data_IF_044209259981
#
_entry.id   IF_044209259981
#
_cell.length_a   1.000
_cell.length_b   1.000
_cell.length_c   1.000
_cell.angle_alpha   90.00
_cell.angle_beta   90.00
_cell.angle_gamma   90.00
#
_symmetry.space_group_name_H-M   'P 1'
#
loop_
_entity.id
_entity.type
_entity.pdbx_description
1 polymer ?
#
# COMPACT_ATOMS: atom_id res chain seq x y z
N UNK A 1 -1.24 -33.85 -30.81
CA UNK A 1 -1.98 -32.54 -31.19
C UNK A 1 -2.49 -32.06 -30.15
N UNK A 2 -2.32 -30.46 -29.51
CA UNK A 2 -2.50 -30.11 -28.34
C UNK A 2 -3.28 -28.96 -28.57
N UNK A 3 -4.93 -28.72 -28.19
CA UNK A 3 -5.62 -27.97 -28.39
C UNK A 3 -5.16 -26.53 -27.82
N UNK A 4 -5.32 -25.73 -28.79
CA UNK A 4 -5.34 -24.31 -28.54
C UNK A 4 -6.23 -23.36 -27.74
N UNK A 5 -5.44 -23.65 -26.42
CA UNK A 5 -6.20 -22.97 -25.29
C UNK A 5 -6.17 -21.49 -25.90
N UNK A 6 -7.07 -20.95 -26.60
CA UNK A 6 -7.12 -19.65 -26.91
C UNK A 6 -7.22 -18.99 -25.52
N UNK A 7 -6.06 -17.95 -25.51
CA UNK A 7 -6.11 -17.39 -24.02
C UNK A 7 -6.97 -15.60 -24.69
N UNK A 8 -8.29 -16.17 -23.84
CA UNK A 8 -8.90 -14.76 -23.71
C UNK A 8 -8.76 -13.71 -22.68
N UNK A 9 -8.36 -12.51 -23.53
CA UNK A 9 -8.26 -11.42 -22.91
C UNK A 9 -8.88 -10.69 -21.86
N UNK A 10 -10.11 -10.65 -22.70
CA UNK A 10 -11.39 -10.10 -22.36
C UNK A 10 -12.35 -10.87 -21.65
N UNK A 11 -13.72 -10.75 -21.16
CA UNK A 11 -14.50 -11.83 -20.51
C UNK A 11 -15.94 -10.75 -20.84
N UNK A 12 -16.90 -12.40 -21.38
CA UNK A 12 -18.17 -12.24 -21.51
C UNK A 12 -18.83 -12.78 -20.27
N UNK A 13 -19.65 -11.95 -19.21
CA UNK A 13 -20.56 -12.21 -18.12
C UNK A 13 -21.87 -12.06 -18.69
N UNK A 14 -22.54 -13.07 -18.06
CA UNK A 14 -24.48 -13.44 -17.90
C UNK A 14 -24.89 -13.41 -16.52
N UNK A 15 -25.52 -12.35 -16.74
CA UNK A 15 -26.34 -12.39 -15.37
C UNK A 15 -27.12 -12.99 -15.24
N UNK A 16 -27.82 -13.96 -14.62
CA UNK A 16 -28.35 -14.82 -14.67
C UNK A 16 -29.13 -15.40 -13.24
N UNK A 17 -30.16 -16.22 -13.14
CA UNK A 17 -31.32 -16.82 -12.29
C UNK A 17 -31.34 -18.12 -12.73
N UNK A 18 -31.08 -19.31 -11.51
CA UNK A 18 -31.49 -20.78 -11.86
C UNK A 18 -32.75 -20.96 -12.29
N UNK A 19 -33.04 -21.55 -13.39
CA UNK A 19 -34.00 -22.16 -14.12
C UNK A 19 -34.58 -21.45 -14.96
N UNK A 20 -34.05 -20.32 -15.30
CA UNK A 20 -34.41 -19.04 -16.71
C UNK A 20 -34.15 -19.78 -18.08
N UNK A 21 -35.18 -19.67 -18.99
CA UNK A 21 -35.10 -20.61 -20.03
C UNK A 21 -33.96 -19.71 -20.88
N UNK A 22 -34.55 -18.09 -20.65
CA UNK A 22 -33.70 -17.38 -21.44
C UNK A 22 -32.50 -17.06 -21.47
N UNK A 23 -31.94 -17.38 -20.05
CA UNK A 23 -30.80 -17.69 -19.83
C UNK A 23 -29.90 -18.44 -20.60
N UNK A 24 -30.15 -19.69 -20.06
CA UNK A 24 -30.14 -20.91 -20.61
C UNK A 24 -29.50 -20.77 -21.91
N UNK A 25 -30.78 -20.26 -22.86
CA UNK A 25 -30.83 -19.92 -24.37
C UNK A 25 -29.90 -19.11 -25.21
N UNK A 26 -29.11 -18.06 -23.83
CA UNK A 26 -28.36 -16.93 -24.16
C UNK A 26 -27.03 -17.73 -24.28
N UNK A 27 -26.77 -18.73 -22.98
CA UNK A 27 -25.50 -19.26 -22.68
C UNK A 27 -24.95 -20.07 -23.54
N UNK A 28 -25.96 -20.92 -24.45
CA UNK A 28 -26.07 -21.65 -25.51
C UNK A 28 -25.59 -21.68 -26.74
N UNK A 29 -26.05 -20.08 -26.87
CA UNK A 29 -25.94 -19.12 -28.12
C UNK A 29 -24.46 -18.88 -27.82
N UNK A 30 -23.74 -18.52 -26.56
CA UNK A 30 -22.09 -17.65 -26.64
C UNK A 30 -21.30 -19.04 -26.73
N UNK A 31 -21.62 -20.26 -25.98
CA UNK A 31 -21.01 -21.81 -26.27
C UNK A 31 -20.61 -21.77 -27.74
N UNK A 32 -22.00 -21.76 -28.09
CA UNK A 32 -21.76 -22.32 -30.22
C UNK A 32 -20.42 -21.46 -30.71
N UNK A 33 -20.66 -20.24 -30.51
CA UNK A 33 -19.34 -19.03 -30.98
C UNK A 33 -17.82 -19.46 -30.13
N UNK A 34 -17.48 -20.35 -29.20
CA UNK A 34 -16.55 -20.96 -28.90
C UNK A 34 -16.20 -19.67 -27.51
N UNK A 35 -16.61 -19.04 -26.92
CA UNK A 35 -16.47 -18.17 -25.80
C UNK A 35 -17.13 -18.38 -24.71
N UNK A 36 -15.66 -18.49 -23.65
CA UNK A 36 -16.71 -19.11 -22.13
C UNK A 36 -17.20 -18.12 -21.74
N UNK A 37 -17.94 -18.15 -21.14
CA UNK A 37 -19.43 -17.39 -20.41
C UNK A 37 -18.63 -17.49 -18.81
N UNK A 38 -19.00 -16.51 -18.45
CA UNK A 38 -18.96 -15.68 -16.71
C UNK A 38 -20.09 -15.74 -16.14
N UNK A 39 -20.68 -16.61 -15.43
CA UNK A 39 -22.12 -17.12 -15.26
C UNK A 39 -22.27 -16.11 -13.42
N UNK A 40 -23.29 -15.40 -13.93
CA UNK A 40 -23.38 -15.03 -12.14
C UNK A 40 -24.93 -15.28 -11.36
N UNK A 41 -25.03 -15.55 -11.24
CA UNK A 41 -26.48 -16.01 -10.29
C UNK A 41 -26.49 -15.08 -9.55
N UNK A 42 -27.86 -13.95 -9.80
CA UNK A 42 -28.38 -12.33 -9.29
C UNK A 42 -28.84 -13.03 -7.78
N UNK A 43 -29.75 -14.09 -7.72
CA UNK A 43 -29.88 -14.66 -6.28
C UNK A 43 -29.76 -14.84 -5.48
N UNK A 44 -28.35 -14.92 -5.69
CA UNK A 44 -26.88 -15.46 -4.54
C UNK A 44 -26.45 -14.05 -4.30
N UNK A 45 -26.39 -12.97 -4.82
CA UNK A 45 -25.86 -11.92 -4.67
C UNK A 45 -26.85 -10.77 -4.96
N UNK A 46 -27.32 -10.43 -3.93
CA UNK A 46 -28.24 -9.45 -3.70
C UNK A 46 -28.09 -7.79 -4.57
N UNK A 47 -26.61 -7.61 -3.73
CA UNK A 47 -26.00 -6.74 -4.03
C UNK A 47 -25.55 -5.99 -5.87
N UNK A 48 -25.56 -7.49 -6.49
CA UNK A 48 -25.00 -7.19 -7.65
C UNK A 48 -26.41 -7.25 -8.17
N UNK A 49 -27.61 -7.28 -8.17
CA UNK A 49 -28.60 -7.29 -8.47
C UNK A 49 -29.03 -5.63 -8.27
N UNK A 50 -28.75 -4.75 -7.43
CA UNK A 50 -29.38 -3.14 -7.49
C UNK A 50 -27.32 -2.76 -8.44
N UNK A 51 -26.77 -2.95 -8.21
CA UNK A 51 -25.99 -2.54 -9.18
C UNK A 51 -26.15 -2.53 -10.33
N UNK A 52 -26.67 -3.71 -10.85
CA UNK A 52 -26.71 -3.48 -12.25
C UNK A 52 -28.39 -2.96 -12.74
N UNK A 53 -28.67 -2.85 -12.49
CA UNK A 53 -30.13 -1.86 -12.15
C UNK A 53 -30.03 -0.84 -12.51
N UNK A 54 -28.53 -0.22 -11.64
CA UNK A 54 -28.11 1.26 -11.99
C UNK A 54 -27.58 1.21 -13.20
N UNK A 55 -26.52 0.76 -13.35
CA UNK A 55 -25.59 0.18 -14.39
C UNK A 55 -26.54 0.17 -15.94
N UNK A 56 -27.82 -0.56 -16.13
CA UNK A 56 -28.54 -0.61 -17.29
C UNK A 56 -29.95 -0.32 -17.25
N UNK A 57 -30.22 0.28 -15.90
CA UNK A 57 -31.38 1.15 -16.08
C UNK A 57 -32.72 -0.45 -15.99
N UNK A 58 -32.17 -1.62 -16.00
CA UNK A 58 -32.90 -3.08 -16.60
C UNK A 58 -32.77 -4.05 -14.66
N UNK A 59 -34.34 -4.76 -14.67
CA UNK A 59 -33.90 -5.47 -13.24
C UNK A 59 -34.19 -7.10 -13.87
N UNK A 60 -34.60 -7.47 -15.26
CA UNK A 60 -34.97 -8.49 -16.01
C UNK A 60 -33.41 -9.38 -16.18
N UNK A 61 -33.57 -10.79 -16.13
CA UNK A 61 -32.63 -11.52 -16.84
C UNK A 61 -32.57 -12.24 -17.88
N UNK A 62 -32.00 -12.48 -19.02
CA UNK A 62 -30.27 -12.13 -18.76
C UNK A 62 -29.55 -11.08 -18.97
N UNK A 63 -28.89 -10.56 -18.19
CA UNK A 63 -27.81 -9.38 -18.53
C UNK A 63 -26.81 -9.51 -19.33
N UNK A 64 -26.46 -9.45 -20.32
CA UNK A 64 -25.42 -9.95 -21.22
C UNK A 64 -24.01 -8.69 -21.55
N UNK A 65 -23.22 -9.08 -21.36
CA UNK A 65 -21.84 -8.32 -21.21
C UNK A 65 -21.11 -8.80 -22.21
N UNK A 66 -20.26 -7.89 -22.89
CA UNK A 66 -18.75 -8.34 -23.88
C UNK A 66 -17.72 -7.28 -22.88
N UNK A 67 -16.93 -7.85 -22.31
CA UNK A 67 -16.46 -6.71 -20.98
C UNK A 67 -17.04 -5.80 -20.59
N UNK A 68 -16.88 -4.55 -21.03
CA UNK A 68 -17.36 -3.45 -20.38
C UNK A 68 -19.02 -2.95 -21.44
N UNK A 69 -18.88 -3.73 -22.49
CA UNK A 69 -20.33 -3.36 -23.09
C UNK A 69 -21.36 -4.06 -22.53
N UNK A 70 -22.33 -3.62 -22.95
CA UNK A 70 -23.84 -3.95 -22.19
C UNK A 70 -24.59 -4.29 -23.54
N UNK A 71 -24.89 -5.82 -23.69
CA UNK A 71 -25.77 -5.87 -24.90
C UNK A 71 -26.88 -6.59 -24.88
N UNK A 72 -27.57 -6.48 -23.35
CA UNK A 72 -29.03 -6.60 -23.23
C UNK A 72 -29.34 -7.91 -22.64
N UNK A 73 -30.54 -8.26 -23.13
CA UNK A 73 -30.94 -9.30 -22.52
C UNK A 73 -30.75 -10.71 -24.09
N UNK A 74 -31.64 -11.50 -24.07
CA UNK A 74 -31.55 -12.52 -24.83
C UNK A 74 -32.07 -12.63 -26.27
N UNK A 75 -33.17 -11.69 -26.25
CA UNK A 75 -33.38 -11.13 -27.74
C UNK A 75 -32.31 -9.84 -28.39
N UNK A 76 -32.27 -9.39 -27.40
CA UNK A 76 -31.32 -8.69 -27.82
C UNK A 76 -29.73 -9.16 -28.45
N UNK A 77 -29.05 -10.29 -28.13
CA UNK A 77 -28.19 -11.06 -28.38
C UNK A 77 -28.88 -11.72 -29.82
N UNK A 78 -30.01 -12.17 -29.65
CA UNK A 78 -30.27 -12.91 -30.98
C UNK A 78 -30.42 -12.08 -32.29
N UNK A 79 -31.19 -10.73 -32.13
CA UNK A 79 -31.39 -9.54 -32.89
C UNK A 79 -29.66 -9.10 -33.29
N UNK A 80 -28.51 -9.42 -32.75
CA UNK A 80 -26.85 -9.08 -33.54
C UNK A 80 -26.87 -9.21 -34.70
N UNK A 81 -26.79 -8.70 -35.73
CA UNK A 81 -26.15 -9.30 -37.23
C UNK A 81 -24.46 -9.86 -36.44
N UNK A 82 -24.39 -10.82 -37.36
CA UNK A 82 -23.37 -12.16 -37.50
C UNK A 82 -22.14 -10.98 -37.58
N UNK A 83 -21.43 -9.82 -37.96
CA UNK A 83 -20.53 -8.60 -38.17
C UNK A 83 -20.67 -8.14 -36.66
N UNK A 84 -21.45 -7.50 -36.55
CA UNK A 84 -21.20 -7.15 -34.89
C UNK A 84 -21.13 -7.97 -34.08
N UNK A 85 -21.19 -8.72 -34.07
CA UNK A 85 -21.50 -10.74 -32.92
C UNK A 85 -19.89 -10.92 -33.34
N UNK A 86 -19.23 -10.92 -34.44
CA UNK A 86 -17.77 -11.01 -34.68
C UNK A 86 -16.66 -10.08 -33.92
N UNK A 87 -17.37 -8.77 -34.21
CA UNK A 87 -16.58 -7.76 -33.32
C UNK A 87 -16.49 -7.95 -32.10
N UNK A 88 -17.78 -8.21 -31.38
CA UNK A 88 -17.76 -8.32 -29.63
C UNK A 88 -17.23 -9.38 -29.43
N UNK A 89 -17.15 -10.67 -30.04
CA UNK A 89 -16.27 -11.84 -29.80
C UNK A 89 -14.51 -11.62 -29.89
N UNK A 90 -14.05 -10.55 -31.17
CA UNK A 90 -12.94 -10.25 -31.24
C UNK A 90 -12.44 -9.23 -30.07
N UNK A 91 -13.56 -8.06 -29.72
CA UNK A 91 -12.77 -7.47 -28.32
C UNK A 91 -12.69 -8.29 -27.53
N UNK A 92 -13.11 -9.55 -27.25
CA UNK A 92 -12.80 -10.32 -25.86
C UNK A 92 -12.01 -10.87 -26.06
N UNK A 93 -11.42 -11.71 -27.65
CA UNK A 93 -10.42 -11.98 -27.03
C UNK A 93 -9.38 -11.14 -27.28
N UNK A 94 -9.11 -10.18 -27.77
CA UNK A 94 -7.83 -9.18 -28.16
C UNK A 94 -7.36 -7.77 -26.83
N UNK A 95 -8.96 -7.43 -26.39
CA UNK A 95 -8.67 -6.30 -25.55
C UNK A 95 -8.65 -6.90 -24.11
N UNK A 96 -7.69 -6.27 -22.93
CA UNK A 96 -8.11 -7.09 -21.61
C UNK A 96 -9.12 -6.34 -21.00
N UNK A 97 -9.19 -6.65 -20.03
CA UNK A 97 -10.83 -6.33 -18.98
C UNK A 97 -10.33 -4.57 -18.70
N UNK A 98 -11.48 -3.58 -18.59
CA UNK A 98 -11.02 -2.36 -18.27
C UNK A 98 -12.00 -2.26 -16.89
N UNK A 99 -11.59 -1.14 -16.03
CA UNK A 99 -11.84 -1.26 -15.16
C UNK A 99 -13.16 -0.66 -14.87
N UNK A 100 -13.99 -0.44 -15.57
CA UNK A 100 -15.69 -0.75 -15.68
C UNK A 100 -16.13 -1.81 -16.20
N UNK A 101 -15.76 -2.19 -16.01
CA UNK A 101 -15.94 -3.92 -16.10
C UNK A 101 -17.14 -4.59 -15.26
N UNK A 102 -18.35 -5.12 -15.87
CA UNK A 102 -19.44 -5.38 -15.11
C UNK A 102 -19.25 -6.43 -13.97
N UNK A 103 -19.94 -6.11 -12.92
CA UNK A 103 -19.74 -6.62 -11.39
C UNK A 103 -19.86 -8.26 -11.33
N UNK A 104 -18.87 -8.94 -10.99
CA UNK A 104 -18.87 -10.38 -10.77
C UNK A 104 -18.87 -10.51 -9.38
N UNK A 105 -18.85 -11.79 -8.53
CA UNK A 105 -19.08 -12.05 -7.24
C UNK A 105 -17.00 -12.68 -7.21
N UNK A 106 -16.80 -12.36 -6.34
CA UNK A 106 -14.88 -12.51 -5.99
C UNK A 106 -14.14 -12.17 -7.10
N UNK A 107 -14.38 -11.46 -8.09
CA UNK A 107 -13.66 -10.92 -8.41
C UNK A 107 -13.04 -9.35 -8.17
N UNK A 108 -12.26 -8.42 -7.96
CA UNK A 108 -11.82 -7.22 -7.89
C UNK A 108 -11.24 -7.55 -9.01
N UNK A 109 -11.49 -6.67 -10.02
CA UNK A 109 -10.53 -6.18 -10.68
C UNK A 109 -9.23 -5.84 -10.41
N UNK A 110 -8.72 -6.84 -11.07
CA UNK A 110 -6.47 -6.47 -10.92
C UNK A 110 -6.30 -8.02 -11.74
N UNK A 111 -6.80 -8.24 -12.96
CA UNK A 111 -6.62 -9.29 -14.10
C UNK A 111 -5.67 -8.47 -14.70
N UNK A 112 -4.62 -7.25 -14.78
CA UNK A 112 -3.54 -7.05 -15.27
C UNK A 112 -2.61 -7.86 -16.12
N UNK A 113 -2.68 -8.71 -17.29
CA UNK A 113 -1.57 -9.50 -17.94
C UNK A 113 -0.71 -8.43 -18.45
N UNK A 114 0.24 -7.70 -17.32
CA UNK A 114 0.64 -6.78 -17.54
C UNK A 114 1.97 -7.42 -16.27
N UNK A 115 3.20 -7.10 -17.15
CA UNK A 115 4.66 -7.39 -16.67
C UNK A 115 4.42 -7.85 -14.89
N UNK A 116 5.44 -8.74 -14.89
CA UNK A 116 5.15 -9.08 -13.28
C UNK A 116 6.09 -7.77 -12.65
N UNK A 117 6.78 -7.01 -13.10
CA UNK A 117 7.61 -6.13 -12.16
C UNK A 117 6.71 -4.78 -11.67
N UNK A 118 5.45 -4.51 -12.00
CA UNK A 118 4.63 -3.55 -11.67
C UNK A 118 3.56 -4.01 -10.14
N UNK A 119 3.40 -5.19 -10.39
CA UNK A 119 2.24 -5.59 -9.14
C UNK A 119 2.29 -5.22 -7.96
N UNK A 120 3.31 -5.29 -7.36
CA UNK A 120 3.66 -5.87 -5.89
C UNK A 120 3.80 -3.82 -5.68
N UNK A 121 4.20 -3.27 -6.44
CA UNK A 121 4.19 -1.90 -5.71
C UNK A 121 2.82 -1.38 -6.63
N UNK A 122 2.15 -1.67 -7.29
CA UNK A 122 0.73 -1.41 -7.50
C UNK A 122 -0.20 -1.48 -6.04
N UNK A 123 0.13 -2.65 -5.68
CA UNK A 123 -0.66 -3.18 -4.65
C UNK A 123 -0.34 -2.23 -3.42
N UNK A 124 0.59 -2.17 -3.34
CA UNK A 124 1.42 -1.62 -2.01
C UNK A 124 0.82 0.21 -2.03
N UNK A 125 0.91 0.65 -3.21
CA UNK A 125 0.54 2.25 -3.41
C UNK A 125 -0.82 2.16 -3.45
N UNK A 126 -1.96 1.28 -3.61
CA UNK A 126 -3.09 0.95 -3.15
C UNK A 126 -3.72 0.40 -1.94
N UNK A 127 -3.01 -0.13 -1.43
CA UNK A 127 -3.11 -0.16 -0.15
C UNK A 127 -2.78 1.19 0.56
N UNK A 128 -1.92 1.84 0.53
CA UNK A 128 -1.39 3.19 1.17
C UNK A 128 -2.13 4.34 0.81
N UNK A 129 -3.01 4.35 -0.16
CA UNK A 129 -4.08 5.04 -0.82
C UNK A 129 -5.57 4.92 -0.34
N UNK A 130 -5.82 3.91 0.02
CA UNK A 130 -6.71 3.16 0.96
C UNK A 130 -7.22 3.87 2.14
N UNK A 131 -5.65 3.49 2.62
CA UNK A 131 -5.48 4.07 3.85
C UNK A 131 -5.32 5.44 4.49
N UNK A 132 -4.99 6.35 3.05
CA UNK A 132 -5.06 7.78 2.92
C UNK A 132 -5.94 8.46 2.69
N UNK A 133 -6.96 7.85 1.83
CA UNK A 133 -8.62 7.93 2.26
C UNK A 133 -9.51 7.97 3.51
N UNK A 134 -9.58 6.34 3.80
CA UNK A 134 -9.72 6.50 5.54
C UNK A 134 -9.46 7.51 6.42
N UNK A 135 -8.33 8.09 6.57
CA UNK A 135 -7.62 8.68 7.60
C UNK A 135 -8.50 10.05 6.70
N UNK A 136 -9.02 10.47 5.55
CA UNK A 136 -9.44 11.46 4.74
C UNK A 136 -10.99 11.73 5.58
N UNK A 137 -11.60 10.33 4.89
CA UNK A 137 -12.73 10.55 5.20
C UNK A 137 -13.46 10.73 7.04
N UNK A 138 -12.33 10.40 7.92
CA UNK A 138 -12.92 10.14 9.08
C UNK A 138 -11.83 11.15 10.29
N UNK A 139 -11.46 12.42 9.76
CA UNK A 139 -10.74 13.20 10.49
C UNK A 139 -11.77 14.34 10.72
N UNK A 140 -11.41 14.66 11.86
CA UNK A 140 -12.63 15.99 12.61
C UNK A 140 -12.17 17.04 11.50
N UNK A 141 -13.40 17.92 11.82
CA UNK A 141 -13.70 19.06 10.42
C UNK A 141 -12.44 20.10 11.13
N UNK A 142 -12.02 19.67 12.15
CA UNK A 142 -10.65 21.17 12.82
C UNK A 142 -9.28 20.04 12.26
N UNK A 143 -9.44 19.30 11.45
CA UNK A 143 -7.95 18.04 11.26
C UNK A 143 -7.29 17.64 12.48
N UNK A 144 -7.74 17.80 13.59
CA UNK A 144 -7.02 17.62 14.50
C UNK A 144 -7.31 16.01 15.36
N UNK A 145 -8.15 15.50 15.11
CA UNK A 145 -8.49 14.44 15.71
C UNK A 145 -9.41 13.38 13.88
N UNK A 146 -9.32 12.20 14.70
CA UNK A 146 -9.79 11.03 13.58
C UNK A 146 -10.64 9.66 14.76
N UNK A 147 -11.43 9.87 13.75
CA UNK A 147 -12.75 8.76 14.40
C UNK A 147 -12.26 7.33 14.23
N UNK A 148 -11.03 6.93 14.52
CA UNK A 148 -10.40 5.19 14.42
C UNK A 148 -11.88 4.46 14.14
N UNK A 149 -12.67 4.78 15.61
CA UNK A 149 -14.00 3.47 15.52
C UNK A 149 -14.89 4.00 14.53
N UNK A 150 -15.38 4.71 14.27
CA UNK A 150 -16.10 5.08 12.04
C UNK A 150 -15.35 4.48 11.60
N UNK A 151 -13.87 4.61 11.17
CA UNK A 151 -13.32 4.18 10.60
C UNK A 151 -12.74 2.90 10.54
N UNK A 152 -12.68 1.68 11.07
CA UNK A 152 -13.03 0.65 11.57
C UNK A 152 -13.92 -0.65 11.08
N UNK A 153 -14.98 0.38 10.74
CA UNK A 153 -16.20 -0.63 10.49
C UNK A 153 -16.71 -0.19 9.17
N UNK A 154 -16.13 1.11 8.71
CA UNK A 154 -15.80 1.41 7.06
C UNK A 154 -15.99 0.55 5.82
N UNK A 155 -16.83 0.55 4.78
CA UNK A 155 -16.85 -0.57 3.82
C UNK A 155 -15.31 -0.47 2.93
N UNK A 156 -14.85 1.22 3.49
CA UNK A 156 -13.10 1.39 2.70
C UNK A 156 -12.25 0.13 3.31
N UNK A 157 -12.51 0.16 4.90
CA UNK A 157 -11.54 -0.56 5.66
C UNK A 157 -11.67 -1.84 5.19
N UNK A 158 -12.92 -2.49 4.74
CA UNK A 158 -13.08 -3.54 4.10
C UNK A 158 -12.51 -4.30 3.11
N UNK A 159 -12.60 -3.27 2.35
CA UNK A 159 -11.64 -3.29 1.01
C UNK A 159 -10.47 -2.95 1.18
N UNK A 160 -9.78 -2.09 2.14
CA UNK A 160 -8.67 -2.36 2.47
C UNK A 160 -7.93 -3.71 3.26
N UNK A 161 -8.85 -4.44 4.20
CA UNK A 161 -8.39 -5.65 4.45
C UNK A 161 -8.27 -6.84 3.37
N UNK A 162 -9.14 -7.22 2.35
CA UNK A 162 -8.97 -7.71 0.88
C UNK A 162 -8.01 -7.31 0.09
N UNK A 163 -7.42 -5.81 -0.01
CA UNK A 163 -6.06 -5.75 -0.49
C UNK A 163 -5.33 -6.67 -0.07
N UNK A 164 -4.71 -6.18 1.92
CA UNK A 164 -4.06 -6.78 2.47
C UNK A 164 -3.68 -8.31 2.36
N UNK A 165 -4.89 -9.05 2.38
CA UNK A 165 -4.64 -10.97 1.49
C UNK A 165 -4.08 -10.97 0.40
N UNK A 166 -4.30 -9.84 -0.32
CA UNK A 166 -3.20 -10.31 -1.83
C UNK A 166 -2.15 -10.13 -1.66
N UNK A 167 -1.46 -9.42 -0.40
CA UNK A 167 -0.15 -9.64 -0.20
C UNK A 167 0.88 -10.62 -0.24
N UNK A 168 -0.08 -11.75 -0.18
CA UNK A 168 0.40 -13.09 0.19
C UNK A 168 0.82 -13.75 -1.04
N UNK A 169 0.51 -13.07 -2.34
CA UNK A 169 0.99 -14.01 -3.53
C UNK A 169 2.31 -12.91 -4.60
N UNK A 170 2.69 -11.94 -3.51
CA UNK A 170 3.84 -10.89 -3.97
C UNK A 170 5.23 -11.50 -4.01
N UNK A 171 5.60 -11.08 -5.13
CA UNK A 171 7.14 -12.03 -5.74
C UNK A 171 7.85 -11.01 -5.03
N UNK A 172 9.02 -11.17 -4.08
CA UNK A 172 9.91 -10.06 -3.41
C UNK A 172 10.95 -10.13 -4.05
N UNK A 173 11.94 -11.43 -4.31
CA UNK A 173 13.06 -11.80 -4.93
C UNK A 173 13.24 -11.10 -6.07
N UNK A 174 12.40 -10.62 -7.10
CA UNK A 174 12.52 -10.08 -8.00
C UNK A 174 12.94 -8.49 -7.76
N UNK A 175 12.32 -7.68 -6.98
CA UNK A 175 11.77 -6.43 -7.01
C UNK A 175 13.41 -5.74 -6.62
N UNK A 176 13.60 -4.93 -7.33
CA UNK A 176 14.95 -3.59 -7.44
C UNK A 176 14.88 -3.40 -6.05
N UNK A 177 15.87 -2.37 -5.79
CA UNK A 177 16.08 -1.97 -4.28
C UNK A 177 14.78 -0.89 -4.22
N UNK A 178 14.48 0.11 -5.39
CA UNK A 178 13.91 1.19 -5.47
C UNK A 178 12.48 0.97 -5.34
N UNK A 179 12.22 -1.01 -5.85
CA UNK A 179 10.86 -1.04 -5.75
C UNK A 179 10.57 -2.04 -4.23
N UNK A 180 11.68 -2.64 -3.74
CA UNK A 180 11.61 -2.92 -2.36
C UNK A 180 11.54 -1.95 -1.19
N UNK A 181 11.73 -0.46 -1.21
CA UNK A 181 11.92 0.67 -0.17
C UNK A 181 10.39 0.97 -0.65
N UNK A 182 9.78 1.52 -2.03
CA UNK A 182 8.64 1.92 -2.08
C UNK A 182 7.49 0.88 -1.79
N UNK A 183 7.56 -0.57 -1.75
CA UNK A 183 6.24 -1.21 -1.27
C UNK A 183 6.85 -1.35 -0.12
N UNK A 184 7.85 -2.04 1.00
CA UNK A 184 7.66 -1.95 1.94
C UNK A 184 7.68 -0.88 3.05
N UNK A 185 7.84 0.47 2.46
CA UNK A 185 7.20 1.96 3.35
C UNK A 185 6.12 1.69 2.93
N UNK A 186 5.73 1.27 1.74
CA UNK A 186 4.01 1.92 1.70
C UNK A 186 3.05 0.68 2.80
N UNK A 187 3.81 -0.90 2.73
CA UNK A 187 3.07 -1.82 3.66
C UNK A 187 2.99 -1.40 5.12
N UNK A 188 4.09 -1.31 5.70
CA UNK A 188 4.50 -0.85 6.39
C UNK A 188 3.44 0.11 7.23
N UNK A 189 3.47 1.17 6.32
CA UNK A 189 2.67 2.46 6.75
C UNK A 189 1.63 1.81 6.83
N UNK A 190 1.05 1.60 6.68
CA UNK A 190 -0.36 0.44 6.03
C UNK A 190 -0.82 -0.12 7.61
N UNK A 191 0.22 -1.05 7.53
CA UNK A 191 0.25 -2.11 8.73
C UNK A 191 -0.14 -1.46 10.21
N UNK A 192 0.92 -0.72 10.56
CA UNK A 192 0.89 0.62 11.73
C UNK A 192 -0.55 0.68 11.41
N UNK A 193 -1.10 1.09 10.80
CA UNK A 193 -2.83 2.02 11.25
C UNK A 193 -3.92 0.47 10.84
N UNK A 194 -3.32 -0.83 10.36
CA UNK A 194 -3.97 -2.15 10.03
C UNK A 194 -4.23 -2.08 11.62
N UNK A 195 -3.28 -2.16 12.58
CA UNK A 195 -2.83 -2.94 13.98
C UNK A 195 -3.52 -2.00 14.90
N UNK A 196 -3.32 -0.51 14.46
CA UNK A 196 -3.89 0.67 15.66
C UNK A 196 -5.80 0.14 15.60
N UNK A 197 -5.96 -0.32 14.22
CA UNK A 197 -7.58 -0.42 14.25
C UNK A 197 -8.16 -1.06 14.71
N UNK A 198 -7.51 -2.26 14.61
CA UNK A 198 -8.21 -4.01 15.05
C UNK A 198 -7.29 -3.98 16.55
N UNK A 199 -6.37 -3.68 17.06
CA UNK A 199 -5.96 -3.74 18.37
C UNK A 199 -5.76 -2.59 19.42
N UNK A 200 -5.90 -1.47 19.09
CA UNK A 200 -6.06 -0.25 19.88
C UNK A 200 -4.26 0.14 19.59
N UNK A 201 -4.40 1.42 20.02
CA UNK A 201 -3.17 2.12 19.74
C UNK A 201 -2.51 1.69 21.18
N UNK A 202 -0.73 1.20 21.45
CA UNK A 202 0.31 1.25 22.85
C UNK A 202 0.08 2.07 23.14
N UNK A 203 -0.48 2.05 24.60
CA UNK A 203 -0.72 3.11 25.86
C UNK A 203 0.40 3.20 26.46
N UNK A 204 1.93 2.12 26.29
CA UNK A 204 3.03 2.52 27.35
C UNK A 204 3.89 1.32 26.32
N UNK A 205 5.74 1.38 27.00
CA UNK A 205 6.51 0.84 26.09
C UNK A 205 6.64 -0.51 26.06
N UNK A 206 5.83 -0.91 27.01
CA UNK A 206 5.91 -2.75 26.78
C UNK A 206 4.76 -2.93 25.71
N UNK A 207 3.69 -2.52 25.88
CA UNK A 207 2.62 -2.32 24.64
C UNK A 207 3.11 -1.94 23.35
N UNK A 208 3.96 -1.08 23.02
CA UNK A 208 4.41 -0.70 21.98
C UNK A 208 5.66 -1.71 21.87
N UNK A 209 6.25 -2.49 22.29
CA UNK A 209 7.24 -3.55 22.12
C UNK A 209 6.32 -4.83 21.30
N UNK A 210 5.28 -4.96 22.31
CA UNK A 210 4.53 -6.24 21.66
C UNK A 210 3.88 -5.92 20.31
N UNK A 211 3.20 -4.60 20.01
CA UNK A 211 2.47 -4.45 18.81
C UNK A 211 3.69 -4.34 17.91
N UNK A 212 5.06 -3.91 17.63
CA UNK A 212 5.88 -3.76 16.68
C UNK A 212 6.62 -4.97 16.60
N UNK A 213 6.48 -6.47 17.44
CA UNK A 213 6.89 -7.58 17.48
C UNK A 213 5.50 -8.77 17.17
N UNK A 214 4.56 -8.35 16.65
CA UNK A 214 3.40 -9.43 16.57
C UNK A 214 2.50 -9.19 15.33
N UNK A 215 2.74 -7.50 15.57
CA UNK A 215 1.53 -6.84 14.64
C UNK A 215 2.21 -7.03 12.92
N UNK A 216 2.09 -8.05 12.12
CA UNK A 216 2.61 -8.21 11.04
C UNK A 216 1.56 -8.86 9.75
N UNK A 217 2.24 -8.83 8.58
CA UNK A 217 1.55 -9.46 7.39
C UNK A 217 1.91 -10.76 7.02
N UNK A 218 1.35 -11.60 5.80
CA UNK A 218 1.57 -13.00 5.53
C UNK A 218 2.31 -11.85 3.86
N UNK A 219 3.50 -12.32 3.84
CA UNK A 219 3.73 -11.05 2.24
C UNK A 219 4.43 -12.40 1.85
N UNK A 220 4.55 -12.65 0.55
CA UNK A 220 5.32 -13.22 -0.33
C UNK A 220 5.47 -14.65 0.27
N UNK A 221 4.42 -15.56 0.83
CA UNK A 221 4.55 -16.31 1.55
C UNK A 221 5.61 -16.64 2.71
N UNK A 222 5.64 -15.40 3.16
CA UNK A 222 6.62 -15.14 5.01
C UNK A 222 5.72 -14.37 5.82
N UNK A 223 5.72 -14.50 6.90
CA UNK A 223 5.49 -13.49 7.63
C UNK A 223 6.63 -12.50 8.01
N UNK A 224 6.02 -11.18 7.75
CA UNK A 224 6.32 -10.45 8.69
C UNK A 224 6.26 -9.13 9.14
N UNK A 225 6.62 -8.92 10.11
CA UNK A 225 6.62 -8.28 11.22
C UNK A 225 6.94 -7.10 11.04
N UNK A 226 6.18 -5.32 12.04
CA UNK A 226 6.77 -4.44 11.71
C UNK A 226 8.03 -3.80 12.30
N UNK A 227 8.33 -5.17 12.97
CA UNK A 227 10.06 -4.91 13.66
C UNK A 227 10.91 -5.75 11.92
N UNK A 228 10.22 -6.89 11.90
CA UNK A 228 11.27 -7.77 10.32
C UNK A 228 11.20 -6.32 9.13
N UNK A 229 10.19 -5.76 8.83
CA UNK A 229 10.10 -5.16 7.87
C UNK A 229 11.05 -3.79 8.04
N UNK A 230 10.90 -2.96 9.42
CA UNK A 230 11.87 -1.98 9.52
C UNK A 230 13.33 -2.18 10.05
N UNK A 231 13.83 -3.01 10.54
CA UNK A 231 15.22 -3.76 10.57
C UNK A 231 15.53 -4.75 9.72
N UNK A 232 14.34 -5.85 9.83
CA UNK A 232 14.78 -6.73 8.89
C UNK A 232 15.36 -6.18 7.36
N UNK A 233 14.48 -6.29 6.90
CA UNK A 233 14.43 -5.62 5.05
C UNK A 233 14.88 -4.18 5.20
N UNK A 234 14.73 -3.09 5.31
CA UNK A 234 14.70 -1.39 5.21
C UNK A 234 15.90 -0.83 5.97
N UNK A 235 16.46 -1.87 7.23
CA UNK A 235 17.23 -1.38 7.68
C UNK A 235 18.65 -2.40 7.38
N UNK A 236 18.41 -3.48 5.93
CA UNK A 236 19.38 -4.47 6.10
C UNK A 236 20.13 -5.52 7.03
N UNK A 237 19.12 -5.48 7.60
CA UNK A 237 18.85 -6.54 8.84
C UNK A 237 19.80 -6.64 9.78
N UNK A 238 19.45 -5.02 10.62
CA UNK A 238 20.38 -4.69 11.58
C UNK A 238 19.67 -4.65 13.11
N UNK A 239 20.81 -4.70 13.85
CA UNK A 239 19.46 -4.65 15.20
C UNK A 239 18.76 -3.61 15.49
N UNK A 240 17.28 -4.24 15.69
CA UNK A 240 16.21 -3.16 16.09
C UNK A 240 16.63 -2.37 17.96
N UNK A 241 15.86 -1.33 17.87
CA UNK A 241 16.12 -0.32 19.28
C UNK A 241 15.67 -1.73 20.46
N UNK A 242 16.18 -1.45 21.68
CA UNK A 242 15.73 -2.47 22.84
C UNK A 242 16.01 -4.26 22.38
N UNK A 243 15.99 -4.19 20.91
CA UNK A 243 16.21 -6.02 20.62
C UNK A 243 17.53 -6.35 20.99
N UNK A 244 17.81 -7.78 21.06
CA UNK A 244 19.47 -8.41 21.55
C UNK A 244 19.87 -9.01 20.02
N UNK A 245 19.06 -9.21 19.17
CA UNK A 245 19.78 -10.25 18.29
C UNK A 245 19.13 -9.53 16.88
N UNK A 246 19.50 -9.93 15.30
CA UNK A 246 19.35 -9.03 14.34
C UNK A 246 17.90 -10.28 13.95
N UNK A 247 16.92 -9.37 13.11
CA UNK A 247 15.67 -10.28 12.69
C UNK A 247 15.36 -11.23 12.57
N UNK A 248 16.58 -11.63 11.41
CA UNK A 248 16.37 -12.70 10.57
C UNK A 248 17.93 -13.31 10.50
N UNK A 249 17.96 -14.79 10.94
CA UNK A 249 19.46 -15.47 11.21
C UNK A 249 19.70 -15.72 9.62
N UNK A 250 21.05 -16.23 9.83
CA UNK A 250 21.46 -16.76 8.25
C UNK A 250 20.53 -17.96 7.43
N UNK A 251 19.76 -18.34 8.25
CA UNK A 251 19.05 -19.59 7.39
C UNK A 251 17.53 -18.91 7.06
N UNK A 252 17.16 -17.55 7.90
CA UNK A 252 15.80 -17.41 7.46
C UNK A 252 15.55 -16.75 6.25
N UNK A 253 14.85 -17.54 5.75
CA UNK A 253 14.59 -16.94 4.06
C UNK A 253 14.35 -15.43 3.48
N UNK A 254 13.63 -14.73 4.62
CA UNK A 254 13.31 -13.47 4.37
C UNK A 254 15.04 -12.64 4.32
N UNK A 255 15.92 -13.22 4.97
CA UNK A 255 17.36 -12.32 4.67
C UNK A 255 17.48 -12.64 3.41
N UNK A 256 16.89 -12.85 2.31
CA UNK A 256 16.82 -12.54 1.25
C UNK A 256 16.76 -11.29 0.26
N UNK A 257 15.43 -11.14 1.67
CA UNK A 257 14.42 -9.26 1.06
C UNK A 257 15.32 -8.72 1.09
N UNK A 258 16.05 -8.36 2.18
CA UNK A 258 16.84 -7.59 2.70
C UNK A 258 17.30 -6.37 2.30
N UNK A 259 17.28 -5.28 2.44
CA UNK A 259 18.38 -4.02 1.44
C UNK A 259 19.98 -4.95 2.03
N UNK A 260 20.56 -4.96 0.08
CA UNK A 260 22.16 -4.70 0.87
C UNK A 260 22.34 -3.81 1.93
N UNK A 261 22.70 -2.96 1.87
CA UNK A 261 22.83 -1.54 2.53
C UNK A 261 21.70 -1.02 3.31
N UNK A 262 21.85 -0.38 4.03
CA UNK A 262 21.11 0.60 5.19
C UNK A 262 20.55 1.63 4.38
N UNK A 263 19.45 1.78 4.60
CA UNK A 263 18.73 3.13 3.74
C UNK A 263 18.23 4.22 5.23
N UNK A 264 19.12 5.37 5.55
CA UNK A 264 18.86 6.44 7.14
C UNK A 264 17.92 6.47 6.54
N UNK A 265 17.22 7.01 5.26
CA UNK A 265 16.15 8.27 4.98
C UNK A 265 14.66 7.41 5.25
N UNK A 266 14.61 6.29 5.82
CA UNK A 266 13.51 5.59 5.96
C UNK A 266 12.78 6.15 7.18
N UNK A 267 13.78 6.54 8.13
CA UNK A 267 13.54 6.59 9.30
C UNK A 267 12.60 8.07 9.61
N UNK A 268 12.71 9.02 8.66
CA UNK A 268 11.49 9.95 8.34
C UNK A 268 10.36 9.51 7.43
N UNK A 269 10.71 8.60 7.10
CA UNK A 269 9.38 8.03 5.95
C UNK A 269 8.57 6.83 6.49
N UNK A 270 8.88 6.31 7.43
CA UNK A 270 8.02 5.25 8.38
C UNK A 270 7.06 6.10 9.39
N UNK A 271 6.04 6.03 9.55
CA UNK A 271 4.95 6.30 10.49
C UNK A 271 4.97 5.66 12.21
N UNK A 272 5.93 6.03 12.59
CA UNK A 272 6.12 5.36 13.95
C UNK A 272 4.79 5.54 15.04
N UNK A 273 3.98 5.50 14.32
CA UNK A 273 2.74 5.97 15.05
C UNK A 273 2.87 7.12 16.51
N UNK A 274 3.58 8.02 16.47
CA UNK A 274 3.80 9.11 17.57
C UNK A 274 3.33 10.44 17.09
N UNK A 275 2.94 11.35 17.90
CA UNK A 275 2.68 12.94 17.49
C UNK A 275 3.48 13.19 16.90
N UNK A 276 3.80 13.51 15.72
CA UNK A 276 4.98 14.56 14.93
C UNK A 276 5.34 13.65 13.76
N UNK A 277 4.37 12.71 12.85
CA UNK A 277 4.95 12.05 11.69
C UNK A 277 4.50 13.36 10.85
N UNK A 278 5.68 13.24 9.69
CA UNK A 278 5.41 14.00 8.20
C UNK A 278 4.47 14.14 7.69
N UNK A 279 3.67 14.43 6.99
CA UNK A 279 2.21 14.75 6.22
C UNK A 279 2.85 13.65 5.15
N UNK A 280 1.44 12.36 5.40
CA UNK A 280 0.88 11.28 4.80
C UNK A 280 1.72 11.40 3.27
N UNK A 281 2.59 10.54 2.74
CA UNK A 281 2.75 10.77 1.22
C UNK A 281 2.94 9.01 0.97
N UNK A 282 2.51 8.60 -0.44
CA UNK A 282 2.50 7.41 -1.03
C UNK A 282 3.99 7.26 -1.49
N UNK A 283 4.66 6.67 -1.71
CA UNK A 283 5.42 6.02 -2.02
C UNK A 283 5.82 5.42 -3.41
N UNK A 284 6.67 5.66 -4.22
CA UNK A 284 6.52 5.26 -5.57
C UNK A 284 8.40 4.50 -5.94
N UNK A 285 8.45 3.75 -6.83
CA UNK A 285 9.32 3.15 -6.72
C UNK A 285 10.25 4.30 -7.74
N UNK A 286 9.39 5.17 -8.80
CA UNK A 286 9.95 5.98 -9.65
C UNK A 286 11.09 7.13 -9.02
N UNK A 287 10.16 7.86 -8.01
CA UNK A 287 10.88 9.10 -6.94
C UNK A 287 10.82 8.73 -5.68
N UNK A 288 11.02 7.49 -4.98
CA UNK A 288 11.19 6.56 -3.82
C UNK A 288 12.85 8.06 -3.49
N UNK A 289 13.92 8.02 -4.27
CA UNK A 289 14.72 8.74 -3.72
C UNK A 289 14.68 9.86 -3.20
N UNK A 290 14.01 10.90 -4.26
CA UNK A 290 13.68 11.73 -4.18
C UNK A 290 12.28 12.33 -2.82
N UNK A 291 11.34 11.58 -2.88
CA UNK A 291 10.67 11.55 -1.23
C UNK A 291 10.72 11.38 -0.05
N UNK A 292 11.80 10.40 -0.16
CA UNK A 292 12.53 10.43 0.99
C UNK A 292 13.40 11.23 1.41
N UNK A 293 14.31 11.96 0.54
CA UNK A 293 15.20 12.99 0.84
C UNK A 293 13.95 14.16 0.78
N UNK A 294 13.13 14.74 0.87
CA UNK A 294 11.95 15.56 0.35
C UNK A 294 11.30 15.38 2.14
N UNK A 295 11.03 14.15 2.40
CA UNK A 295 10.66 14.07 3.55
C UNK A 295 11.99 14.19 5.20
N UNK A 296 13.09 13.99 4.71
CA UNK A 296 14.11 13.98 5.77
C UNK A 296 14.69 15.81 6.38
N UNK A 297 14.21 16.27 4.63
CA UNK A 297 14.46 17.52 4.64
C UNK A 297 13.88 18.33 5.34
N UNK A 298 12.03 18.32 5.19
CA UNK A 298 11.15 19.02 5.73
C UNK A 298 11.04 18.22 7.23
N UNK A 299 11.61 17.37 7.91
CA UNK A 299 11.78 16.65 9.22
C UNK A 299 13.14 17.98 9.72
N UNK A 300 14.28 17.36 9.09
CA UNK A 300 15.32 18.85 9.62
C UNK A 300 15.20 20.24 9.76
N UNK A 301 13.86 20.81 8.48
CA UNK A 301 13.25 21.90 8.49
C UNK A 301 13.11 22.47 10.06
N UNK A 302 12.09 21.74 10.91
CA UNK A 302 11.33 21.19 12.12
C UNK A 302 12.14 21.76 12.83
N UNK A 303 11.85 22.92 13.48
CA UNK A 303 12.21 23.15 14.86
C UNK A 303 11.79 21.87 16.29
N UNK A 304 11.02 21.22 16.31
CA UNK A 304 10.52 20.23 17.22
C UNK A 304 11.34 18.86 16.80
N UNK A 305 12.09 19.12 15.56
CA UNK A 305 13.17 17.94 15.56
C UNK A 305 14.78 18.61 15.30
N UNK A 306 15.09 19.51 14.99
CA UNK A 306 16.57 20.05 14.92
C UNK A 306 16.43 21.40 14.97
N UNK A 307 17.00 21.78 16.06
CA UNK A 307 17.29 22.80 16.66
C UNK A 307 19.03 23.51 16.18
N UNK A 308 19.56 24.45 16.14
CA UNK A 308 20.72 24.59 16.43
C UNK A 308 21.04 26.21 16.72
N UNK A 309 21.85 26.18 17.64
CA UNK A 309 21.96 27.12 18.56
C UNK A 309 23.40 27.46 18.41
N UNK A 310 23.45 28.55 17.82
CA UNK A 310 24.82 29.12 17.56
C UNK A 310 25.66 29.83 18.67
N UNK A 311 24.90 30.31 19.36
CA UNK A 311 25.31 31.14 21.03
C UNK A 311 26.28 29.73 21.97
N UNK A 312 25.51 28.61 21.93
CA UNK A 312 25.57 27.56 22.78
C UNK A 312 26.62 26.41 22.39
N UNK A 313 27.10 26.53 20.66
CA UNK A 313 27.17 25.85 19.98
C UNK A 313 26.70 24.27 20.15
N UNK A 314 25.25 24.04 19.86
CA UNK A 314 24.78 22.79 20.50
C UNK A 314 24.28 22.86 18.98
N UNK A 315 23.73 21.70 18.85
CA UNK A 315 22.21 21.02 17.92
C UNK A 315 21.75 20.09 18.59
N UNK A 316 20.96 20.31 18.98
CA UNK A 316 19.70 19.38 19.28
C UNK A 316 18.92 18.80 18.19
N UNK A 317 19.07 17.60 18.21
CA UNK A 317 18.11 16.69 17.60
C UNK A 317 16.87 15.71 18.03
N UNK A 318 16.15 14.97 17.24
CA UNK A 318 15.04 14.31 17.39
C UNK A 318 16.16 13.03 17.81
N UNK A 319 15.59 12.10 19.29
CA UNK A 319 15.81 10.95 19.44
C UNK A 319 16.12 10.07 18.56
N UNK A 320 15.48 10.25 17.45
CA UNK A 320 15.39 8.96 16.32
C UNK A 320 17.08 8.65 15.87
N UNK A 321 18.24 10.12 15.70
CA UNK A 321 19.55 10.11 15.53
C UNK A 321 20.00 9.29 16.73
N UNK A 322 19.50 9.59 18.16
CA UNK A 322 20.56 8.88 19.24
C UNK A 322 20.09 7.35 18.70
N UNK A 323 18.94 6.86 18.81
CA UNK A 323 18.00 5.37 18.86
C UNK A 323 18.88 4.50 17.36
N UNK A 324 19.05 5.33 16.71
CA UNK A 324 19.68 4.82 14.93
C UNK A 324 20.90 5.53 14.86
N UNK A 325 21.45 5.90 15.76
CA UNK A 325 23.09 6.90 15.75
C UNK A 325 24.45 5.73 14.60
N UNK A 326 24.02 4.29 14.39
CA UNK A 326 25.04 4.12 13.63
C UNK A 326 24.58 4.02 12.06
N UNK A 327 23.36 4.17 11.94
CA UNK A 327 22.21 4.28 10.74
C UNK A 327 23.50 6.02 10.09
N UNK A 328 23.54 6.75 10.71
CA UNK A 328 23.84 8.02 10.40
C UNK A 328 25.61 7.87 10.99
N UNK A 329 25.90 7.34 10.48
CA UNK A 329 27.48 7.16 11.06
C UNK A 329 28.29 6.79 12.19
N UNK A 330 27.14 6.27 13.21
CA UNK A 330 28.24 6.37 14.71
C UNK A 330 28.96 7.44 15.32
N UNK A 331 29.04 8.26 14.70
CA UNK A 331 29.86 9.36 15.83
C UNK A 331 29.16 10.96 15.15
N UNK A 332 29.05 11.29 16.30
CA UNK A 332 28.70 12.99 16.32
C UNK A 332 28.81 13.81 15.58
N UNK A 333 29.99 13.52 14.91
CA UNK A 333 30.80 14.83 13.43
C UNK A 333 30.20 13.77 12.16
N UNK A 334 30.17 12.12 11.85
CA UNK A 334 29.52 11.99 10.82
C UNK A 334 27.77 12.25 10.71
N UNK A 335 27.39 11.90 12.00
CA UNK A 335 25.69 12.94 12.21
C UNK A 335 25.53 14.05 11.77
N UNK A 336 26.37 14.95 12.72
CA UNK A 336 26.26 16.19 11.97
C UNK A 336 26.50 15.96 10.33
N UNK A 337 27.38 15.97 10.09
CA UNK A 337 27.57 16.01 8.50
C UNK A 337 26.55 15.37 7.78
N UNK A 338 25.79 14.49 8.36
CA UNK A 338 24.98 13.66 7.45
C UNK A 338 23.71 14.72 7.82
N UNK A 339 23.14 15.50 8.53
CA UNK A 339 22.43 16.13 8.67
C UNK A 339 22.63 17.19 7.75
N UNK A 340 23.42 17.70 7.74
CA UNK A 340 24.10 19.39 6.95
C UNK A 340 23.96 18.88 5.41
N UNK A 341 24.48 17.26 5.46
CA UNK A 341 24.16 16.93 3.73
C UNK A 341 22.52 16.96 3.16
N UNK A 342 21.45 16.90 4.26
CA UNK A 342 20.03 16.54 4.37
C UNK A 342 19.35 17.80 4.18
N UNK A 343 19.80 18.30 4.62
CA UNK A 343 19.19 20.11 4.80
C UNK A 343 19.08 20.87 3.75
N UNK A 344 18.01 21.46 3.61
CA UNK A 344 17.18 22.01 2.42
C UNK A 344 18.40 23.70 2.40
N UNK A 345 18.48 24.05 1.60
CA UNK A 345 18.90 25.54 1.40
C UNK A 345 17.74 26.88 2.24
N UNK A 346 18.47 26.47 3.54
CA UNK A 346 17.84 27.24 4.86
C UNK A 346 18.99 27.85 5.53
N UNK A 347 18.52 29.12 6.22
CA UNK A 347 19.42 30.08 6.88
C UNK A 347 19.65 28.86 8.33
N UNK A 348 19.27 27.80 8.68
CA UNK A 348 19.84 26.96 9.31
C UNK A 348 20.62 26.01 9.20
N UNK A 349 20.77 25.23 8.32
CA UNK A 349 21.50 25.40 7.47
C UNK A 349 23.07 26.09 6.85
N UNK A 350 22.87 27.30 7.01
CA UNK A 350 24.08 28.58 7.26
C UNK A 350 24.47 28.31 8.21
N UNK A 351 24.03 28.23 9.16
CA UNK A 351 24.05 28.46 10.94
C UNK A 351 24.68 27.06 11.12
N UNK A 352 24.34 25.82 10.49
CA UNK A 352 25.48 24.45 10.74
C UNK A 352 26.94 24.07 10.20
N UNK A 353 26.79 25.14 9.02
CA UNK A 353 28.36 25.40 8.26
C UNK A 353 29.26 26.11 9.03
N UNK A 354 28.84 27.13 9.75
CA UNK A 354 29.54 27.97 10.81
C UNK A 354 29.90 27.45 11.63
N UNK A 355 28.96 26.73 12.25
CA UNK A 355 29.26 26.20 14.04
C UNK A 355 30.36 24.71 13.49
N UNK A 356 29.87 24.10 12.00
CA UNK A 356 30.95 23.17 11.99
C UNK A 356 32.52 23.61 11.59
N UNK A 357 32.53 24.98 10.73
CA UNK A 357 33.52 25.44 10.48
C UNK A 357 34.48 26.12 11.69
N UNK A 358 33.90 26.50 12.67
CA UNK A 358 34.00 27.47 13.57
C UNK A 358 35.02 26.10 14.86
N UNK A 359 35.03 24.68 15.11
CA UNK A 359 35.38 23.64 15.75
C UNK A 359 34.53 22.93 16.32
N UNK A 360 34.72 22.61 17.37
CA UNK A 360 33.66 21.28 18.18
C UNK A 360 32.48 21.52 18.43
N UNK A 361 31.32 20.92 18.18
CA UNK A 361 29.88 20.70 17.94
C UNK A 361 29.35 19.75 19.16
N UNK A 362 28.32 20.52 20.17
CA UNK A 362 27.98 19.85 21.08
C UNK A 362 26.56 19.59 20.44
N UNK A 363 26.71 17.80 20.33
CA UNK A 363 25.09 17.32 19.86
C UNK A 363 24.23 16.83 21.41
N UNK A 364 23.07 17.78 21.59
CA UNK A 364 21.87 16.84 23.03
C UNK A 364 20.92 16.72 21.43
N UNK A 365 19.97 15.84 22.56
CA UNK A 365 18.60 15.28 21.91
C UNK A 365 17.36 15.79 22.55
N UNK A 366 16.56 16.06 21.65
CA UNK A 366 15.17 16.85 22.23
C UNK A 366 14.22 15.56 23.05
N UNK A 367 13.65 16.37 24.23
CA UNK A 367 12.84 15.08 24.67
C UNK A 367 11.84 15.05 23.65
N UNK A 368 11.62 13.64 23.59
CA UNK A 368 10.86 12.84 22.73
C UNK A 368 9.33 12.38 23.54
N UNK A 369 8.03 13.23 23.05
CA UNK A 369 6.61 13.01 23.91
C UNK A 369 6.29 11.81 23.00
N UNK A 370 5.98 10.67 23.65
CA UNK A 370 5.36 9.22 23.52
C UNK A 370 4.22 9.31 23.04
N UNK A 371 3.25 10.62 23.77
CA UNK A 371 1.86 11.04 23.59
C UNK A 371 1.34 10.07 22.41
N UNK A 372 0.27 9.80 22.20
CA UNK A 372 -0.42 10.05 21.25
C UNK A 372 -2.03 10.75 20.63
N UNK A 373 -2.00 11.31 19.49
CA UNK A 373 -3.51 11.69 19.29
C UNK A 373 -4.66 11.14 18.93
N UNK A 374 -4.87 11.04 20.78
CA UNK A 374 -6.57 10.40 20.78
C UNK A 374 -6.94 10.81 21.76
N UNK A 375 -8.14 10.94 21.53
CA UNK A 375 -9.54 11.70 23.05
C UNK A 375 -10.18 10.23 23.41
N UNK A 376 -9.40 8.92 23.61
CA UNK A 376 -10.28 7.76 24.24
C UNK A 376 -9.25 7.45 25.41
#
# INVERSE_FOLDING_TARGET
MVEDRTIMRGRVTVYSVPGCPHCIQAKATLSTLGVPVCDVDVNKHREIRAQLKELTGRSTVPQIFFNNMYVGNNEDLQKLDPEQLERLVLSVRQEPMSLDAPPVPGENNLDSDGEIDGAACELSEALRNLILKLYSDHLSEDGKTVDYKAMSRSLYFERYCDLAVQLQRVELLSLSREEKLAFFINVYNALVIHGNLRLGFPKNIWQRYRFFNYVSYFIGGQVFTLQDIENGVLRGNRKGVAQLLKPFSRNDPRLQVALPDVEPLIHFALNCGAKGCPPIKTYTPQDIDSQLRAAAEAFLENDDSCVIDSVRREVKLSQIFKWYKTDFGGTDEKLLNWVFEHMGASQKKRNLQTLLSDGKVKVSYLPYDWSINSTD
#
